data_IF_180011876475
#
_entry.id   IF_180011876475
#
_cell.length_a   1.000
_cell.length_b   1.000
_cell.length_c   1.000
_cell.angle_alpha   90.00
_cell.angle_beta   90.00
_cell.angle_gamma   90.00
#
_symmetry.space_group_name_H-M   'P 1'
#
loop_
_entity.id
_entity.type
_entity.pdbx_description
1 polymer ?
#
# COMPACT_ATOMS: atom_id res chain seq x y z
N UNK A 1 -1.46 -28.62 -15.85
CA UNK A 1 -0.71 -27.80 -15.62
C UNK A 1 -0.87 -26.64 -15.95
N UNK A 2 -2.26 -25.82 -15.05
CA UNK A 2 -2.17 -24.37 -15.55
C UNK A 2 -1.50 -23.14 -16.12
N UNK A 3 -0.42 -23.61 -15.71
CA UNK A 3 1.09 -22.29 -15.66
C UNK A 3 2.26 -22.79 -16.88
N UNK A 4 1.85 -23.57 -17.24
CA UNK A 4 2.76 -24.39 -18.32
C UNK A 4 4.24 -25.07 -17.38
N UNK A 5 4.90 -25.75 -18.42
CA UNK A 5 6.64 -26.00 -17.22
C UNK A 5 7.26 -24.45 -17.34
N UNK A 6 7.40 -24.37 -16.07
CA UNK A 6 8.57 -23.52 -15.42
C UNK A 6 9.83 -23.56 -16.07
N UNK A 7 10.22 -24.12 -16.68
CA UNK A 7 11.85 -24.25 -17.40
C UNK A 7 11.44 -23.68 -19.25
N UNK A 8 10.06 -23.11 -19.32
CA UNK A 8 9.59 -23.05 -21.10
C UNK A 8 10.56 -21.59 -21.41
N UNK A 9 11.43 -21.74 -22.61
CA UNK A 9 12.07 -20.28 -22.55
C UNK A 9 11.36 -19.35 -23.02
N UNK A 10 10.05 -19.23 -22.86
CA UNK A 10 9.22 -18.16 -23.14
C UNK A 10 8.50 -17.66 -21.74
N UNK A 11 8.90 -18.08 -20.47
CA UNK A 11 8.81 -17.90 -19.34
C UNK A 11 10.10 -17.40 -18.69
N UNK A 12 11.33 -17.21 -19.51
CA UNK A 12 12.54 -17.11 -18.73
C UNK A 12 12.27 -15.27 -18.72
N UNK A 13 12.15 -14.83 -17.62
CA UNK A 13 12.37 -13.27 -17.50
C UNK A 13 14.03 -13.07 -17.51
N UNK A 14 14.25 -12.86 -18.01
CA UNK A 14 15.72 -12.05 -18.64
C UNK A 14 15.65 -10.48 -17.99
N UNK A 15 16.47 -10.08 -17.15
CA UNK A 15 17.04 -8.87 -16.82
C UNK A 15 17.58 -7.82 -17.61
N UNK A 16 18.53 -9.25 -19.23
CA UNK A 16 19.45 -8.29 -20.15
C UNK A 16 18.20 -8.06 -21.18
N UNK A 17 17.95 -6.55 -21.49
CA UNK A 17 17.48 -6.75 -23.23
C UNK A 17 18.07 -6.97 -24.49
N UNK A 18 17.58 -7.56 -25.11
CA UNK A 18 17.95 -8.56 -25.99
C UNK A 18 18.99 -7.35 -27.27
N UNK A 19 19.48 -6.36 -26.69
CA UNK A 19 20.29 -5.68 -27.12
C UNK A 19 20.65 -5.13 -26.53
N UNK A 20 21.27 -5.49 -25.25
CA UNK A 20 21.98 -4.55 -24.30
C UNK A 20 21.98 -3.13 -24.12
N UNK A 21 20.35 -2.57 -24.12
CA UNK A 21 20.27 -1.08 -24.30
C UNK A 21 18.75 -1.25 -23.95
N UNK A 22 18.72 -0.84 -22.70
CA UNK A 22 17.07 -0.52 -22.30
C UNK A 22 16.65 0.63 -22.74
N UNK A 23 16.08 0.66 -23.43
CA UNK A 23 15.02 1.89 -24.35
C UNK A 23 14.65 2.80 -23.17
N UNK A 24 14.97 3.77 -23.55
CA UNK A 24 14.78 5.30 -22.42
C UNK A 24 13.18 4.60 -22.07
N UNK A 25 12.77 5.04 -21.19
CA UNK A 25 11.10 4.82 -20.23
C UNK A 25 10.33 6.03 -21.51
N UNK A 26 9.55 5.66 -22.01
CA UNK A 26 8.29 6.48 -22.30
C UNK A 26 8.13 7.21 -21.51
N UNK A 27 7.89 8.28 -20.83
CA UNK A 27 7.57 8.97 -19.80
C UNK A 27 6.50 9.89 -20.89
N UNK A 28 5.54 9.29 -21.08
CA UNK A 28 3.74 10.57 -21.17
C UNK A 28 3.90 11.38 -20.89
N UNK A 29 4.63 12.47 -21.31
CA UNK A 29 4.36 13.87 -20.72
C UNK A 29 2.89 14.13 -21.37
N UNK A 30 2.21 14.58 -19.73
CA UNK A 30 0.79 15.22 -20.23
C UNK A 30 0.75 16.13 -20.91
N UNK A 31 -0.38 16.72 -21.81
CA UNK A 31 -0.59 17.87 -22.69
C UNK A 31 -0.11 19.12 -22.17
N UNK A 32 0.36 20.33 -22.12
CA UNK A 32 0.65 21.17 -21.16
C UNK A 32 -0.84 21.73 -21.03
N UNK A 33 -1.78 21.94 -21.54
CA UNK A 33 -2.79 22.32 -21.01
C UNK A 33 -3.31 21.65 -19.80
N UNK A 34 -3.37 20.20 -19.52
CA UNK A 34 -3.68 19.35 -18.55
C UNK A 34 -3.00 19.92 -17.49
N UNK A 35 -1.45 20.30 -17.80
CA UNK A 35 -0.51 20.76 -16.36
C UNK A 35 -0.68 21.83 -16.33
N UNK A 36 -1.10 22.77 -16.91
CA UNK A 36 -1.76 24.61 -16.70
C UNK A 36 -2.66 24.23 -15.63
N UNK A 37 -3.72 23.73 -16.25
CA UNK A 37 -5.01 23.59 -15.40
C UNK A 37 -5.33 23.23 -14.24
N UNK A 38 -4.19 21.98 -14.01
CA UNK A 38 -4.09 21.33 -12.63
C UNK A 38 -3.25 22.37 -12.22
N UNK A 39 -2.30 22.87 -12.11
CA UNK A 39 -1.30 23.93 -11.38
C UNK A 39 -2.36 25.12 -10.99
N UNK A 40 -3.15 25.66 -12.03
CA UNK A 40 -3.73 26.79 -11.86
C UNK A 40 -5.48 26.02 -10.88
N UNK A 41 -5.65 25.07 -11.05
CA UNK A 41 -6.18 24.52 -9.98
C UNK A 41 -6.12 24.67 -8.64
N UNK A 42 -4.62 24.11 -8.49
CA UNK A 42 -4.17 23.67 -7.17
C UNK A 42 -3.57 25.41 -6.92
N UNK A 43 -3.22 25.77 -7.19
CA UNK A 43 -3.06 27.66 -6.71
C UNK A 43 -4.26 27.96 -6.04
N UNK A 44 -5.45 27.75 -7.05
CA UNK A 44 -6.87 28.47 -6.66
C UNK A 44 -7.11 27.36 -4.93
N UNK A 45 -6.74 26.42 -5.01
CA UNK A 45 -7.13 25.63 -3.89
C UNK A 45 -6.09 26.09 -2.78
N UNK A 46 -5.01 26.51 -2.77
CA UNK A 46 -4.25 26.79 -1.97
C UNK A 46 -4.49 28.48 -1.25
N UNK A 47 -4.85 29.01 -2.15
CA UNK A 47 -5.01 30.56 -1.89
C UNK A 47 -6.86 30.70 -1.15
N UNK A 48 -7.49 29.39 -1.49
CA UNK A 48 -8.47 29.55 -0.65
C UNK A 48 -8.63 28.91 0.65
N UNK A 49 -7.73 28.40 0.95
CA UNK A 49 -7.18 27.51 1.88
C UNK A 49 -6.58 28.52 3.14
N UNK A 50 -5.36 29.01 2.58
CA UNK A 50 -5.27 30.39 3.45
C UNK A 50 -6.35 31.41 3.67
N UNK A 51 -6.96 32.15 2.77
CA UNK A 51 -7.93 32.91 3.57
C UNK A 51 -9.09 32.54 4.82
N UNK A 52 -9.34 31.14 4.36
CA UNK A 52 -10.13 30.02 5.45
C UNK A 52 -9.30 29.82 6.23
N UNK A 53 -8.02 29.46 6.24
CA UNK A 53 -7.27 29.28 7.68
C UNK A 53 -7.22 30.65 8.30
N UNK A 54 -7.33 31.79 7.71
CA UNK A 54 -7.42 33.14 8.23
C UNK A 54 -8.47 33.64 8.93
N UNK A 55 -9.78 33.64 8.47
CA UNK A 55 -10.77 33.31 9.25
C UNK A 55 -11.05 32.86 10.16
N UNK A 56 -10.43 31.31 9.93
CA UNK A 56 -10.60 30.34 10.93
C UNK A 56 -10.08 30.06 12.10
N UNK A 57 -8.49 31.03 12.27
CA UNK A 57 -7.53 31.37 13.40
C UNK A 57 -7.91 32.54 13.60
N UNK A 58 -8.93 33.49 13.01
CA UNK A 58 -9.58 34.27 14.38
C UNK A 58 -10.71 34.14 14.85
N UNK A 59 -11.77 33.72 13.96
CA UNK A 59 -12.95 33.20 14.30
C UNK A 59 -13.50 31.80 15.63
N UNK A 60 -12.68 30.60 15.42
CA UNK A 60 -12.81 29.28 15.55
C UNK A 60 -11.14 28.87 16.42
N UNK A 61 -10.90 29.68 17.40
CA UNK A 61 -9.69 29.39 17.72
C UNK A 61 -9.43 27.74 18.74
N UNK A 62 -10.57 27.61 19.18
CA UNK A 62 -10.30 26.33 20.15
C UNK A 62 -9.56 25.23 18.82
N UNK A 63 -10.38 25.30 17.34
CA UNK A 63 -10.26 24.33 16.61
C UNK A 63 -8.83 24.58 16.04
N UNK A 64 -8.15 25.40 16.40
CA UNK A 64 -6.49 25.41 15.72
C UNK A 64 -5.49 25.30 17.08
N UNK A 65 -6.35 25.28 18.65
CA UNK A 65 -5.51 25.63 19.29
C UNK A 65 -4.02 24.17 19.23
N UNK A 66 -4.27 23.15 19.21
CA UNK A 66 -3.09 22.26 18.47
C UNK A 66 -1.55 22.35 17.81
N UNK A 67 -2.11 23.79 16.97
CA UNK A 67 -1.30 24.03 16.47
C UNK A 67 -0.19 25.60 17.25
N UNK A 68 -0.81 25.91 18.71
CA UNK A 68 -0.01 26.79 19.23
C UNK A 68 1.17 25.94 20.23
N UNK A 69 1.92 26.88 20.86
CA UNK A 69 2.87 26.20 21.82
C UNK A 69 1.38 26.16 23.82
N UNK A 70 1.85 24.99 24.08
CA UNK A 70 0.75 24.82 25.29
C UNK A 70 2.03 24.89 26.33
N UNK A 71 1.61 25.51 27.35
CA UNK A 71 2.47 24.68 28.51
C UNK A 71 3.56 24.79 29.33
N UNK A 72 4.62 25.58 28.04
CA UNK A 72 6.20 25.69 27.84
C UNK A 72 6.50 24.88 26.72
N UNK A 73 5.44 24.38 26.20
CA UNK A 73 5.66 22.87 25.11
C UNK A 73 5.39 23.91 23.97
N UNK A 74 6.32 23.18 22.66
CA UNK A 74 6.43 23.66 21.25
C UNK A 74 4.92 23.24 20.72
N UNK A 75 4.63 23.18 19.51
CA UNK A 75 3.72 22.20 18.97
C UNK A 75 3.77 21.44 18.18
N UNK A 76 3.01 20.02 18.12
CA UNK A 76 3.77 19.14 17.94
C UNK A 76 4.00 19.03 16.48
N UNK A 77 3.24 19.96 15.35
CA UNK A 77 3.05 19.87 14.25
C UNK A 77 3.41 21.57 13.87
N UNK A 78 4.44 22.01 12.97
CA UNK A 78 4.18 23.15 12.60
C UNK A 78 2.77 23.49 11.65
N UNK A 79 2.14 24.92 11.62
CA UNK A 79 1.11 25.33 10.79
C UNK A 79 1.16 24.64 9.66
N UNK A 80 2.42 25.12 8.94
CA UNK A 80 2.51 25.08 7.36
C UNK A 80 2.58 23.85 7.12
N UNK A 81 2.90 22.47 8.20
CA UNK A 81 3.39 20.95 8.00
C UNK A 81 1.44 20.64 7.98
N UNK A 82 0.79 21.21 8.57
CA UNK A 82 -0.56 20.95 9.27
C UNK A 82 -1.76 21.63 7.95
N UNK A 83 -1.11 22.47 7.46
CA UNK A 83 -1.90 23.03 6.51
C UNK A 83 -2.48 22.21 5.33
N UNK A 84 -1.80 21.10 4.82
CA UNK A 84 -1.86 20.04 3.86
C UNK A 84 -2.84 19.44 4.00
N UNK A 85 -2.90 18.87 5.31
CA UNK A 85 -3.77 18.23 6.47
C UNK A 85 -5.34 18.30 6.17
N UNK A 86 -5.24 19.61 6.64
CA UNK A 86 -6.50 20.31 6.88
C UNK A 86 -7.10 20.78 5.84
N UNK A 87 -6.43 20.87 4.10
CA UNK A 87 -7.08 22.01 3.61
C UNK A 87 -6.76 20.58 2.28
N UNK A 88 -6.16 20.03 2.20
CA UNK A 88 -6.29 18.87 1.15
C UNK A 88 -6.69 17.74 1.68
N UNK A 89 -5.74 17.23 2.91
CA UNK A 89 -5.77 15.21 2.86
C UNK A 89 -7.67 14.79 3.52
N UNK A 90 -7.62 16.41 3.92
CA UNK A 90 -9.88 15.71 4.66
C UNK A 90 -10.13 15.83 3.86
N UNK A 91 -10.19 16.32 2.52
CA UNK A 91 -10.99 16.04 1.54
C UNK A 91 -11.33 14.79 0.81
N UNK A 92 -10.23 14.46 0.64
CA UNK A 92 -9.78 12.79 0.37
C UNK A 92 -9.77 11.80 1.66
N UNK A 93 -10.20 12.18 2.01
CA UNK A 93 -10.29 10.76 3.59
C UNK A 93 -11.29 10.01 3.21
N UNK A 94 -12.51 10.55 2.76
CA UNK A 94 -13.70 9.60 2.47
C UNK A 94 -13.08 8.48 1.35
N UNK A 95 -12.21 9.15 0.72
CA UNK A 95 -11.74 7.97 -0.70
C UNK A 95 -10.55 6.97 -0.02
N UNK A 96 -9.77 7.34 1.25
CA UNK A 96 -8.61 6.87 1.30
C UNK A 96 -8.96 6.00 2.74
N UNK A 97 -7.79 5.38 3.61
CA UNK A 97 -8.52 5.22 4.98
C UNK A 97 -9.94 4.05 5.10
N UNK A 98 -10.44 3.67 4.48
CA UNK A 98 -11.76 3.15 4.67
C UNK A 98 -11.55 1.84 5.44
N UNK A 99 -12.45 1.75 6.34
CA UNK A 99 -12.39 0.20 7.17
C UNK A 99 -12.23 -0.50 6.29
N UNK A 100 -12.04 -1.76 6.50
CA UNK A 100 -12.29 -3.10 5.80
C UNK A 100 -11.89 -4.29 6.83
N UNK A 101 -12.86 -5.46 6.70
CA UNK A 101 -12.95 -6.87 7.01
C UNK A 101 -12.80 -7.54 5.99
N UNK A 102 -13.01 -8.73 6.60
CA UNK A 102 -12.82 -10.02 5.95
C UNK A 102 -11.76 -10.58 5.33
N UNK A 103 -11.70 -11.30 4.32
CA UNK A 103 -10.39 -12.02 3.85
C UNK A 103 -9.98 -11.16 2.66
N UNK A 104 -9.04 -10.28 2.18
CA UNK A 104 -8.50 -9.44 1.09
C UNK A 104 -8.29 -10.21 0.07
N UNK A 105 -9.19 -10.63 0.01
CA UNK A 105 -9.18 -11.62 -1.61
C UNK A 105 -9.60 -11.03 -3.17
N UNK A 106 -10.23 -11.62 -3.88
CA UNK A 106 -11.04 -10.49 -4.92
C UNK A 106 -11.76 -9.54 -4.60
N UNK A 107 -12.77 -10.14 -3.70
CA UNK A 107 -13.45 -8.98 -2.92
C UNK A 107 -13.09 -8.88 -1.56
N UNK A 108 -13.43 -7.39 -1.09
CA UNK A 108 -13.25 -7.11 -0.04
C UNK A 108 -14.66 -6.10 0.60
N UNK A 109 -14.96 -6.70 1.82
CA UNK A 109 -15.80 -6.21 2.45
C UNK A 109 -15.73 -4.60 3.15
N UNK A 110 -16.43 -3.32 2.86
CA UNK A 110 -16.34 -2.04 3.19
C UNK A 110 -17.12 -2.51 4.36
N UNK A 111 -16.53 -1.25 5.51
CA UNK A 111 -17.72 -0.99 6.22
C UNK A 111 -18.22 0.19 6.51
N UNK A 112 -19.15 0.43 5.86
CA UNK A 112 -19.78 2.08 5.50
C UNK A 112 -19.46 2.87 6.46
N UNK A 113 -19.50 4.02 6.43
CA UNK A 113 -19.44 4.87 7.28
C UNK A 113 -19.90 6.57 6.94
N UNK A 114 -19.98 7.55 7.87
CA UNK A 114 -20.64 8.74 7.28
C UNK A 114 -19.82 9.60 7.48
N UNK A 115 -20.28 10.81 7.01
CA UNK A 115 -19.62 12.14 7.98
C UNK A 115 -20.50 13.37 7.83
N UNK A 116 -21.10 14.05 8.72
CA UNK A 116 -21.40 15.53 8.77
C UNK A 116 -21.12 16.54 8.64
N UNK A 117 -19.48 16.49 8.95
CA UNK A 117 -18.61 18.18 9.25
C UNK A 117 -17.81 18.24 8.45
N UNK A 118 -18.01 17.38 7.11
CA UNK A 118 -16.67 17.52 5.35
C UNK A 118 -15.74 16.71 5.84
N UNK A 119 -16.03 15.14 6.15
CA UNK A 119 -14.82 14.49 6.44
C UNK A 119 -13.93 14.63 7.84
N UNK A 120 -14.20 15.69 8.71
CA UNK A 120 -13.49 15.54 9.95
C UNK A 120 -13.58 14.63 10.37
N UNK A 121 -14.23 13.96 10.73
CA UNK A 121 -15.10 12.99 11.92
C UNK A 121 -15.88 11.94 10.89
N UNK A 122 -15.52 10.56 10.99
CA UNK A 122 -16.18 9.71 10.33
C UNK A 122 -17.49 8.63 11.65
N UNK A 123 -18.59 8.31 11.38
CA UNK A 123 -18.70 7.20 12.22
C UNK A 123 -19.45 6.19 11.46
N UNK A 124 -19.35 4.95 12.06
CA UNK A 124 -19.96 3.79 11.06
C UNK A 124 -21.26 3.90 11.18
N UNK A 125 -21.68 3.65 9.94
CA UNK A 125 -23.20 3.49 9.88
C UNK A 125 -23.89 2.22 10.03
N UNK A 126 -23.74 0.95 10.02
CA UNK A 126 -23.68 -0.64 10.97
C UNK A 126 -23.93 -1.33 9.25
N UNK A 127 -23.73 -0.59 7.94
CA UNK A 127 -23.81 -1.54 6.96
C UNK A 127 -22.58 -1.83 6.69
N UNK A 128 -22.63 -2.27 5.49
CA UNK A 128 -21.04 -2.92 4.60
C UNK A 128 -21.51 -3.28 3.36
N UNK A 129 -20.37 -2.96 2.36
CA UNK A 129 -20.81 -3.40 0.64
C UNK A 129 -19.34 -4.07 0.39
N UNK A 130 -19.66 -5.16 -0.20
CA UNK A 130 -18.42 -5.97 -0.93
C UNK A 130 -17.92 -4.93 -2.11
N UNK A 131 -17.06 -5.22 -2.30
CA UNK A 131 -16.40 -4.36 -3.68
C UNK A 131 -15.39 -5.16 -3.92
N UNK A 132 -15.35 -4.71 -5.37
CA UNK A 132 -13.59 -5.14 -5.90
C UNK A 132 -12.30 -5.21 -5.44
N UNK A 133 -11.62 -6.07 -5.27
CA UNK A 133 -10.05 -5.59 -4.59
C UNK A 133 -9.54 -5.04 -5.24
N UNK A 134 -8.57 -3.91 -5.58
CA UNK A 134 -7.99 -3.37 -6.26
C UNK A 134 -6.77 -2.76 -5.82
N UNK A 135 -7.06 -2.31 -4.23
CA UNK A 135 -5.84 -1.56 -3.68
C UNK A 135 -5.25 -2.57 -2.39
N UNK A 136 -5.08 -3.96 -2.72
CA UNK A 136 -4.37 -4.96 -1.94
C UNK A 136 -3.23 -5.08 -2.80
N UNK A 137 -2.15 -5.16 -1.74
CA UNK A 137 -0.89 -5.93 -2.99
C UNK A 137 -1.31 -7.67 -3.36
N UNK A 138 -2.21 -8.02 -3.60
CA UNK A 138 -2.42 -9.03 -3.73
C UNK A 138 -2.90 -8.90 -5.66
N UNK A 139 -1.71 -8.92 -6.37
CA UNK A 139 -2.19 -8.35 -7.92
C UNK A 139 -2.47 -10.26 -8.14
N UNK A 140 -2.16 -11.06 -7.71
CA UNK A 140 -2.40 -12.39 -8.46
C UNK A 140 -3.58 -13.28 -7.37
N UNK A 141 -4.16 -12.69 -7.29
CA UNK A 141 -5.35 -12.95 -6.00
C UNK A 141 -4.99 -14.21 -4.94
N UNK A 142 -3.81 -14.53 -4.79
CA UNK A 142 -3.71 -15.73 -3.95
C UNK A 142 -4.02 -15.76 -2.45
N UNK A 143 -4.08 -14.79 -1.98
CA UNK A 143 -4.67 -14.18 -0.52
C UNK A 143 -5.80 -14.66 -0.24
N UNK A 144 -6.81 -15.17 -1.05
CA UNK A 144 -7.82 -16.47 -0.49
C UNK A 144 -7.68 -17.16 0.31
N UNK A 145 -8.84 -16.93 1.31
CA UNK A 145 -9.18 -18.32 2.50
C UNK A 145 -9.57 -19.69 2.16
N UNK A 146 -9.58 -19.73 0.78
CA UNK A 146 -10.03 -21.30 0.08
C UNK A 146 -8.78 -21.47 -1.30
N UNK A 147 -8.79 -22.30 -1.82
CA UNK A 147 -8.14 -22.73 -3.04
C UNK A 147 -6.86 -23.25 -2.68
N UNK A 148 -5.71 -24.22 -4.00
CA UNK A 148 -4.62 -24.65 -3.69
C UNK A 148 -3.74 -23.77 -3.07
N UNK A 149 -3.64 -22.55 -3.03
CA UNK A 149 -2.69 -22.04 -2.40
C UNK A 149 -2.95 -22.15 -0.60
N UNK A 150 -4.27 -21.71 -0.40
CA UNK A 150 -4.96 -21.91 1.08
C UNK A 150 -4.60 -23.60 1.63
N UNK A 151 -4.57 -24.17 0.27
CA UNK A 151 -4.99 -25.92 1.15
C UNK A 151 -3.30 -26.53 1.43
N UNK A 152 -2.54 -25.62 0.51
CA UNK A 152 -1.07 -26.22 0.60
C UNK A 152 -0.65 -25.56 2.26
N UNK A 153 -1.24 -24.30 2.44
CA UNK A 153 -0.66 -23.73 3.67
C UNK A 153 -1.28 -24.80 4.79
N UNK A 154 -2.37 -25.01 4.75
CA UNK A 154 -3.15 -25.97 6.04
C UNK A 154 -2.53 -27.02 5.54
N UNK A 155 -1.88 -28.03 4.80
CA UNK A 155 -1.23 -28.98 5.30
C UNK A 155 0.52 -28.67 5.70
N UNK A 156 0.21 -27.59 5.03
CA UNK A 156 2.02 -27.44 5.73
C UNK A 156 1.91 -27.14 7.01
N UNK A 157 0.87 -26.41 7.58
CA UNK A 157 0.81 -26.37 9.42
C UNK A 157 0.60 -27.60 9.84
N UNK A 158 -0.17 -28.25 9.08
CA UNK A 158 -0.81 -29.44 9.90
C UNK A 158 0.95 -30.62 10.09
N UNK A 159 1.63 -30.32 8.86
CA UNK A 159 2.96 -31.27 8.85
C UNK A 159 4.30 -30.44 9.87
N UNK A 160 4.45 -29.08 10.00
CA UNK A 160 5.13 -28.65 10.41
C UNK A 160 5.17 -27.87 12.09
N UNK A 161 3.39 -27.68 12.04
CA UNK A 161 3.09 -26.57 13.22
C UNK A 161 3.27 -24.99 12.25
N UNK A 162 2.69 -23.97 13.73
CA UNK A 162 2.65 -23.09 12.97
C UNK A 162 3.40 -22.18 13.42
N UNK A 163 4.61 -22.62 13.87
CA UNK A 163 6.13 -22.08 14.26
C UNK A 163 7.52 -22.52 14.35
N UNK A 164 8.62 -21.69 13.20
CA UNK A 164 9.49 -22.50 13.27
C UNK A 164 10.03 -22.55 14.64
N UNK A 165 11.02 -23.52 15.32
CA UNK A 165 11.84 -23.19 16.30
C UNK A 165 12.92 -22.01 16.50
N UNK A 166 13.52 -21.95 15.65
CA UNK A 166 14.73 -21.27 15.79
C UNK A 166 14.90 -20.19 14.68
N UNK A 167 16.05 -19.88 14.06
CA UNK A 167 16.15 -19.13 12.89
C UNK A 167 16.34 -19.56 11.88
N UNK A 168 16.39 -19.02 10.45
CA UNK A 168 16.68 -19.62 9.50
C UNK A 168 18.22 -20.50 9.11
N UNK A 169 19.23 -19.53 9.59
CA UNK A 169 20.52 -19.65 9.68
C UNK A 169 21.52 -21.01 10.29
N UNK A 170 19.93 -21.39 11.54
CA UNK A 170 20.62 -22.11 12.61
C UNK A 170 19.53 -23.89 11.96
N UNK A 171 18.44 -23.72 12.77
CA UNK A 171 17.64 -25.09 12.10
C UNK A 171 16.20 -24.42 11.83
N UNK A 172 16.07 -23.45 11.48
CA UNK A 172 14.26 -22.68 11.20
C UNK A 172 14.42 -23.16 9.74
N UNK A 173 15.27 -23.56 8.78
CA UNK A 173 14.74 -24.04 7.51
C UNK A 173 13.97 -24.92 7.12
N UNK A 174 12.78 -24.25 6.90
CA UNK A 174 11.87 -26.02 6.58
C UNK A 174 12.45 -26.39 4.61
N UNK A 175 11.99 -27.35 4.21
CA UNK A 175 11.71 -27.71 2.69
C UNK A 175 10.92 -27.00 1.55
N UNK A 176 9.54 -26.04 2.18
CA UNK A 176 8.89 -25.12 1.70
C UNK A 176 10.43 -23.95 1.31
N UNK A 177 11.03 -23.84 2.14
CA UNK A 177 11.75 -22.60 1.75
C UNK A 177 12.69 -22.88 0.69
N UNK A 178 13.39 -23.79 0.57
CA UNK A 178 14.35 -24.17 -0.03
C UNK A 178 13.47 -24.68 -1.67
N UNK A 179 12.58 -25.17 -1.68
CA UNK A 179 11.62 -25.55 -2.84
C UNK A 179 11.69 -24.15 -3.50
N UNK A 180 10.85 -22.76 -2.62
CA UNK A 180 10.45 -21.72 -3.28
C UNK A 180 11.45 -20.92 -3.69
N UNK A 181 12.82 -21.12 -3.29
CA UNK A 181 14.06 -20.37 -3.49
C UNK A 181 14.55 -20.90 -4.42
N UNK A 182 14.58 -21.69 -4.81
CA UNK A 182 14.89 -22.55 -6.08
C UNK A 182 13.88 -22.67 -7.09
N UNK A 183 12.76 -22.87 -6.48
CA UNK A 183 11.76 -21.79 -7.84
C UNK A 183 12.30 -20.39 -8.37
N UNK A 184 12.21 -19.57 -7.40
CA UNK A 184 12.04 -18.06 -7.93
C UNK A 184 13.71 -18.70 -8.42
N UNK A 185 14.54 -18.58 -7.89
CA UNK A 185 16.18 -18.38 -8.93
C UNK A 185 15.75 -18.88 -10.32
N UNK A 186 14.83 -19.87 -10.53
CA UNK A 186 14.58 -20.65 -12.21
C UNK A 186 13.86 -19.42 -12.63
N UNK A 187 12.94 -19.10 -11.81
CA UNK A 187 12.15 -18.50 -13.01
C UNK A 187 12.52 -16.63 -13.05
N UNK A 188 13.27 -16.72 -12.82
CA UNK A 188 14.27 -14.89 -12.22
C UNK A 188 15.47 -15.35 -13.59
N UNK A 189 15.83 -16.56 -13.80
CA UNK A 189 17.39 -17.27 -14.59
C UNK A 189 18.20 -16.80 -13.60
N UNK A 190 18.36 -16.41 -12.22
CA UNK A 190 19.47 -16.80 -11.74
C UNK A 190 20.25 -17.96 -10.58
N UNK A 191 21.28 -18.08 -10.72
CA UNK A 191 21.74 -19.21 -9.81
C UNK A 191 21.00 -19.69 -8.27
N UNK A 192 20.82 -18.60 -7.69
CA UNK A 192 20.40 -19.07 -6.44
C UNK A 192 19.29 -17.62 -6.35
N UNK A 193 18.96 -17.93 -5.13
CA UNK A 193 17.61 -16.66 -4.53
C UNK A 193 17.65 -17.22 -3.16
N UNK A 194 16.92 -15.91 -2.64
CA UNK A 194 16.69 -16.27 -0.93
C UNK A 194 15.49 -15.48 -0.48
N UNK A 195 14.83 -15.94 0.44
CA UNK A 195 13.48 -15.52 1.00
C UNK A 195 13.39 -14.71 2.73
N UNK A 196 12.62 -13.54 2.14
CA UNK A 196 12.91 -13.08 2.84
C UNK A 196 10.85 -12.80 3.78
N UNK A 197 11.09 -12.64 4.92
CA UNK A 197 9.53 -12.66 5.77
C UNK A 197 9.06 -11.79 5.45
N UNK A 198 9.50 -10.18 5.12
CA UNK A 198 9.55 -9.07 5.45
C UNK A 198 10.13 -8.27 4.03
N UNK A 199 9.14 -7.53 3.23
CA UNK A 199 9.60 -6.76 1.95
C UNK A 199 11.08 -5.70 2.95
N UNK A 200 10.70 -4.95 3.44
CA UNK A 200 11.54 -4.43 4.58
C UNK A 200 12.80 -4.73 5.09
N UNK A 201 12.87 -6.19 5.08
CA UNK A 201 13.84 -6.64 6.12
C UNK A 201 14.81 -7.41 4.49
N UNK A 202 14.60 -7.46 3.39
CA UNK A 202 14.98 -7.51 2.01
C UNK A 202 15.75 -6.64 1.81
N UNK A 203 15.56 -5.07 2.07
CA UNK A 203 16.32 -3.94 1.78
C UNK A 203 17.16 -3.55 2.58
N UNK A 204 16.73 -3.96 4.20
CA UNK A 204 17.84 -3.54 5.16
C UNK A 204 19.29 -4.48 5.34
N UNK A 205 18.86 -5.79 4.34
CA UNK A 205 19.65 -6.98 4.59
C UNK A 205 20.83 -7.12 3.85
N UNK A 206 20.30 -6.18 2.33
CA UNK A 206 21.74 -6.68 1.53
C UNK A 206 22.70 -5.33 1.33
#
# INVERSE_FOLDING_TARGET
>A
AQFGPIGHPSHRYSSRHPGGVFPEPVMDEPPYYYLLTTYISYLILIAFGHVRDFFGKRFREEHYRHLKPRNGYGALNSDFDNFYVRRLKLRINDCFERPVTGVPGRTITLIDRATDDHNQHFYLTGTTTDTLNLSSYNYLGFAQSDGPCADIAEDSIKKYGIAAPSTRAESGTQDLHVEVEDLVARFVGKESSMIFSMGFGTNATI
#
